data_IF_613008709053
#
_entry.id   IF_613008709053
#
_cell.length_a   1.000
_cell.length_b   1.000
_cell.length_c   1.000
_cell.angle_alpha   90.00
_cell.angle_beta   90.00
_cell.angle_gamma   90.00
#
_symmetry.space_group_name_H-M   'P 1'
#
loop_
_entity.id
_entity.type
_entity.pdbx_description
1 polymer ?
#
# COMPACT_ATOMS: atom_id res chain seq x y z
N UNK A 1 13.13 13.05 14.65
CA UNK A 1 12.71 12.10 15.71
C UNK A 1 11.34 12.01 14.48
N UNK A 2 10.66 11.09 14.18
CA UNK A 2 9.54 10.53 13.64
C UNK A 2 8.23 10.66 14.14
N UNK A 3 8.28 11.48 15.40
CA UNK A 3 7.00 11.62 16.12
C UNK A 3 6.17 10.66 16.83
N UNK A 4 6.51 9.25 16.13
CA UNK A 4 5.70 8.31 17.04
C UNK A 4 5.84 7.91 18.38
N UNK A 5 6.89 8.43 18.92
CA UNK A 5 6.68 8.15 20.74
C UNK A 5 8.21 7.00 21.34
N UNK A 6 8.48 7.23 22.20
CA UNK A 6 9.42 6.46 22.71
C UNK A 6 8.86 4.58 22.67
N UNK A 7 7.84 4.56 22.44
CA UNK A 7 6.75 3.13 22.70
C UNK A 7 6.64 2.60 20.93
N UNK A 8 7.33 3.62 19.97
CA UNK A 8 6.74 2.68 18.71
C UNK A 8 8.10 2.34 18.16
N UNK A 9 8.03 1.04 17.94
CA UNK A 9 9.46 0.18 17.03
C UNK A 9 8.52 0.28 15.87
N UNK A 10 9.69 1.10 14.84
CA UNK A 10 9.74 1.35 13.12
C UNK A 10 10.38 -0.18 12.74
N UNK A 11 10.02 -0.94 12.06
CA UNK A 11 10.99 -1.88 11.28
C UNK A 11 10.68 -2.00 9.74
N UNK A 12 11.38 -1.92 8.77
CA UNK A 12 11.66 -1.65 7.62
C UNK A 12 11.91 -3.02 7.25
N UNK A 13 11.07 -3.32 5.91
CA UNK A 13 11.58 -4.12 4.91
C UNK A 13 11.09 -3.91 3.93
N UNK A 14 12.09 -4.71 2.52
CA UNK A 14 11.65 -4.31 1.54
C UNK A 14 11.07 -5.73 0.84
N UNK A 15 10.48 -5.13 0.09
CA UNK A 15 9.57 -6.52 -0.41
C UNK A 15 10.04 -7.05 -2.19
N UNK A 16 10.18 -8.27 -2.50
CA UNK A 16 9.91 -8.17 -3.60
C UNK A 16 9.21 -8.07 -5.05
N UNK A 17 9.48 -7.65 -5.86
CA UNK A 17 8.08 -7.65 -6.87
C UNK A 17 7.50 -8.77 -7.70
N UNK A 18 7.17 -9.90 -6.74
CA UNK A 18 6.60 -11.10 -7.08
C UNK A 18 5.14 -11.20 -5.94
N UNK A 19 4.69 -11.86 -6.98
CA UNK A 19 2.84 -12.05 -5.94
C UNK A 19 3.05 -13.03 -4.94
N UNK A 20 3.58 -14.13 -5.70
CA UNK A 20 3.95 -15.69 -4.74
C UNK A 20 5.28 -15.10 -3.41
N UNK A 21 6.64 -14.59 -3.77
CA UNK A 21 7.09 -14.58 -2.79
C UNK A 21 6.69 -13.38 -1.70
N UNK A 22 5.91 -12.17 -1.95
CA UNK A 22 5.86 -11.58 -1.35
C UNK A 22 4.00 -12.14 -0.39
N UNK A 23 3.44 -12.83 -0.77
CA UNK A 23 2.53 -13.65 0.02
C UNK A 23 3.48 -14.01 1.10
N UNK A 24 4.35 -14.79 1.27
CA UNK A 24 5.04 -15.76 2.42
C UNK A 24 5.54 -14.79 3.41
N UNK A 25 6.09 -13.65 3.05
CA UNK A 25 6.71 -12.55 3.67
C UNK A 25 5.63 -11.95 4.52
N UNK A 26 4.55 -11.16 4.17
CA UNK A 26 3.96 -10.33 4.51
C UNK A 26 2.70 -10.92 5.66
N UNK A 27 3.36 -10.73 6.99
CA UNK A 27 2.53 -11.35 8.42
C UNK A 27 1.37 -10.65 9.11
N UNK A 28 1.63 -9.33 9.37
CA UNK A 28 1.28 -8.30 10.04
C UNK A 28 1.54 -7.21 9.96
N UNK A 29 0.26 -6.25 10.58
CA UNK A 29 0.24 -4.94 10.11
C UNK A 29 1.32 -4.10 9.56
N UNK A 30 0.80 -3.36 8.46
CA UNK A 30 2.05 -2.70 7.67
C UNK A 30 1.08 -1.78 6.56
N UNK A 31 2.23 -0.52 7.09
CA UNK A 31 2.15 0.18 6.02
C UNK A 31 2.74 0.17 4.58
N UNK A 32 2.17 0.02 3.58
CA UNK A 32 2.74 -0.18 2.37
C UNK A 32 3.38 0.45 1.47
N UNK A 33 4.05 0.46 1.16
CA UNK A 33 4.45 2.12 -0.23
C UNK A 33 5.08 1.05 -0.83
N UNK A 34 4.56 1.67 -1.83
CA UNK A 34 5.02 1.67 -3.88
C UNK A 34 5.41 2.25 -4.15
N UNK A 35 5.61 2.49 -5.60
CA UNK A 35 5.92 3.44 -6.55
C UNK A 35 4.96 3.71 -7.53
N UNK A 36 3.93 4.71 -7.53
CA UNK A 36 2.89 5.48 -8.53
C UNK A 36 3.79 6.32 -9.69
N UNK A 37 4.15 4.91 -10.95
CA UNK A 37 4.50 5.26 -12.06
C UNK A 37 4.04 6.65 -12.43
N UNK A 38 4.49 7.78 -12.71
CA UNK A 38 4.33 9.37 -13.16
C UNK A 38 3.56 10.16 -12.55
N UNK A 39 3.54 9.54 -11.15
CA UNK A 39 2.95 10.30 -10.27
C UNK A 39 4.22 11.39 -9.64
N UNK A 40 3.80 12.55 -9.32
CA UNK A 40 4.78 13.59 -8.64
C UNK A 40 4.67 13.85 -7.28
N UNK A 41 2.98 13.35 -6.80
CA UNK A 41 2.85 13.54 -5.30
C UNK A 41 2.51 12.37 -4.98
N UNK A 42 2.17 12.35 -3.15
CA UNK A 42 2.17 10.51 -2.82
C UNK A 42 0.56 10.79 -2.89
N UNK A 43 0.37 9.41 -3.13
CA UNK A 43 -0.96 8.45 -3.29
C UNK A 43 -1.54 8.14 -1.97
N UNK A 44 -2.37 8.49 -1.38
CA UNK A 44 -3.14 7.95 -0.29
C UNK A 44 -4.48 6.73 -0.78
N UNK A 45 -3.86 5.32 -1.12
CA UNK A 45 -4.77 4.44 -1.56
C UNK A 45 -5.51 3.78 -0.76
N UNK A 46 -7.19 4.21 -0.80
CA UNK A 46 -8.45 3.68 0.24
C UNK A 46 -8.76 2.27 0.10
N UNK A 47 -8.17 1.72 -0.73
CA UNK A 47 -8.82 0.50 -0.88
C UNK A 47 -7.62 -0.71 -1.84
N UNK A 48 -7.31 -1.56 -1.82
CA UNK A 48 -7.11 -2.87 -2.29
C UNK A 48 -7.58 -3.34 -3.27
N UNK A 49 -8.00 -3.73 -4.32
CA UNK A 49 -8.73 -4.92 -5.55
C UNK A 49 -7.89 -6.54 -5.15
N UNK A 50 -9.17 -7.12 -5.20
CA UNK A 50 -8.66 -8.46 -5.13
C UNK A 50 -8.86 -9.01 -6.75
N UNK A 51 -8.70 -8.30 -7.58
CA UNK A 51 -8.87 -8.81 -9.27
C UNK A 51 -8.28 -7.43 -9.91
N UNK A 52 -8.23 -7.82 -11.07
CA UNK A 52 -7.79 -6.53 -11.95
C UNK A 52 -6.31 -6.37 -12.61
N UNK A 53 -5.62 -7.05 -11.88
CA UNK A 53 -4.01 -7.24 -11.99
C UNK A 53 -4.02 -7.70 -14.05
N UNK A 54 -2.64 -6.21 -14.43
CA UNK A 54 -2.87 -6.55 -15.97
C UNK A 54 -1.32 -6.84 -16.17
N UNK A 55 -0.32 -6.38 -15.33
CA UNK A 55 1.29 -6.77 -15.55
C UNK A 55 2.03 -7.56 -14.67
N UNK A 56 2.46 -8.26 -15.44
CA UNK A 56 3.47 -9.50 -14.89
C UNK A 56 4.31 -9.24 -14.23
N UNK A 57 4.87 -10.00 -12.51
CA UNK A 57 6.06 -9.31 -11.74
C UNK A 57 7.17 -9.76 -12.40
N UNK A 58 8.22 -9.33 -11.85
CA UNK A 58 9.58 -10.11 -12.39
C UNK A 58 9.99 -11.10 -12.38
N UNK A 59 8.75 -12.24 -11.85
CA UNK A 59 9.02 -13.71 -12.44
C UNK A 59 8.21 -13.69 -13.23
N UNK A 60 7.88 -13.16 -14.41
CA UNK A 60 6.26 -13.00 -15.45
C UNK A 60 5.35 -13.74 -14.94
N UNK A 61 4.86 -13.51 -13.48
CA UNK A 61 3.46 -13.95 -12.78
C UNK A 61 2.53 -13.01 -13.30
N UNK A 62 1.75 -13.26 -13.37
CA UNK A 62 0.00 -12.53 -13.45
C UNK A 62 -1.02 -13.05 -12.91
N UNK A 63 -1.57 -12.95 -11.58
CA UNK A 63 -2.90 -13.71 -11.08
C UNK A 63 -3.88 -12.60 -11.55
N UNK A 64 -5.16 -13.79 -11.96
CA UNK A 64 -6.16 -13.42 -12.41
C UNK A 64 -7.09 -12.96 -10.75
N UNK A 65 -6.63 -13.35 -9.37
CA UNK A 65 -7.16 -12.72 -7.98
C UNK A 65 -5.83 -12.89 -7.30
N UNK A 66 -6.08 -12.23 -6.30
CA UNK A 66 -4.85 -11.79 -5.43
C UNK A 66 -5.11 -13.57 -4.29
N UNK A 67 -6.44 -13.30 -3.81
CA UNK A 67 -6.80 -14.55 -3.10
C UNK A 67 -7.87 -15.00 -3.63
N UNK A 68 -8.08 -16.44 -3.74
CA UNK A 68 -9.09 -17.48 -4.39
C UNK A 68 -10.18 -17.12 -3.28
N UNK A 69 -11.03 -17.49 -3.70
CA UNK A 69 -13.05 -16.85 -2.87
C UNK A 69 -12.60 -15.50 -1.85
N UNK A 70 -11.81 -14.65 -1.72
CA UNK A 70 -10.97 -13.50 -0.99
C UNK A 70 -12.27 -12.21 -1.60
N UNK A 71 -12.72 -11.38 -0.93
CA UNK A 71 -13.28 -10.36 -0.97
C UNK A 71 -12.94 -9.11 -2.27
N UNK A 72 -13.92 -8.47 -2.89
CA UNK A 72 -13.57 -8.11 -4.48
C UNK A 72 -12.60 -6.84 -4.20
N UNK A 73 -13.07 -6.04 -3.00
CA UNK A 73 -12.17 -5.03 -2.30
C UNK A 73 -12.15 -5.27 -0.50
N UNK A 74 -10.73 -4.85 -0.32
CA UNK A 74 -10.21 -4.25 1.07
C UNK A 74 -10.44 -2.45 1.32
N UNK A 75 -11.08 -2.59 2.61
CA UNK A 75 -10.77 -0.97 2.71
C UNK A 75 -9.77 -0.67 4.07
N UNK A 76 -8.96 0.04 3.33
CA UNK A 76 -8.20 0.75 4.26
C UNK A 76 -8.54 1.24 5.81
N UNK A 77 -7.81 0.29 6.78
CA UNK A 77 -8.09 0.60 8.38
C UNK A 77 -7.81 2.00 8.29
N UNK A 78 -6.77 2.62 8.09
CA UNK A 78 -6.11 3.90 8.27
C UNK A 78 -6.86 5.33 7.78
N UNK A 79 -7.24 6.26 8.81
CA UNK A 79 -7.80 7.22 8.50
C UNK A 79 -7.40 8.28 7.88
N UNK A 80 -7.20 7.82 6.43
CA UNK A 80 -5.95 8.58 5.00
C UNK A 80 -6.96 10.36 5.34
N UNK A 81 -8.02 10.32 5.91
CA UNK A 81 -8.38 11.93 6.21
C UNK A 81 -7.41 12.75 6.65
N UNK A 82 -7.41 11.95 7.88
CA UNK A 82 -6.20 12.49 9.16
C UNK A 82 -5.01 12.46 8.26
N UNK A 83 -4.40 11.01 8.03
CA UNK A 83 -3.48 11.98 7.35
C UNK A 83 -3.19 12.14 6.33
N UNK A 84 -4.03 13.07 5.68
CA UNK A 84 -4.12 13.99 4.20
C UNK A 84 -4.25 15.30 5.02
N UNK A 85 -5.04 15.26 6.25
CA UNK A 85 -4.89 16.64 6.99
C UNK A 85 -3.46 16.91 7.37
N UNK A 86 -3.17 15.82 7.80
CA UNK A 86 -1.61 16.04 8.77
C UNK A 86 -0.33 16.67 7.12
N UNK A 87 -0.52 15.96 6.31
CA UNK A 87 0.43 15.91 5.26
C UNK A 87 0.36 17.39 4.42
N UNK A 88 -0.92 17.99 4.36
CA UNK A 88 -1.34 19.36 4.09
C UNK A 88 -0.81 20.29 4.83
N UNK A 89 -0.97 20.31 6.33
CA UNK A 89 -0.46 21.41 7.35
C UNK A 89 1.06 21.26 7.36
N UNK A 90 1.56 20.43 6.54
CA UNK A 90 3.35 20.14 6.80
C UNK A 90 3.60 20.75 5.05
N UNK A 91 2.71 21.39 3.82
CA UNK A 91 3.26 21.58 2.86
C UNK A 91 3.05 20.28 1.68
N UNK A 92 3.49 19.28 2.50
CA UNK A 92 3.44 17.73 1.51
C UNK A 92 1.70 17.93 0.39
N UNK A 93 2.31 17.75 -0.70
CA UNK A 93 1.06 17.23 -1.71
C UNK A 93 0.82 15.99 -1.44
N UNK A 94 -0.39 15.47 -0.99
CA UNK A 94 -1.05 13.98 -1.18
C UNK A 94 -2.01 14.37 -1.79
N UNK A 95 -2.30 12.79 -2.05
CA UNK A 95 -4.15 13.19 -2.81
C UNK A 95 -4.55 11.78 -2.90
N UNK A 96 -5.65 11.52 -2.64
CA UNK A 96 -6.68 10.15 -1.92
C UNK A 96 -6.84 9.83 -3.48
N UNK A 97 -6.49 8.36 -3.44
CA UNK A 97 -6.86 7.46 -4.74
C UNK A 97 -7.82 6.52 -4.24
N UNK A 98 -8.47 5.95 -5.48
CA UNK A 98 -9.65 5.45 -4.95
C UNK A 98 -9.06 3.73 -4.59
N UNK A 99 -8.27 3.52 -5.69
CA UNK A 99 -7.64 1.87 -5.67
C UNK A 99 -6.11 2.25 -5.73
N UNK A 100 -5.68 0.79 -5.50
CA UNK A 100 -4.00 0.89 -5.68
C UNK A 100 -3.94 0.15 -7.22
#
# INVERSE_FOLDING_TARGET
EAGLGEKVDVHIREMPVSYVKTQQIIRELAVHLGIARGSRVFLLEQTGRNRGYKDRDVCGFCPQSCVEGGPEKLHSVINMRDVSKHFKDTGIDVLPSADA
#
